data_IF_852251927543
#
_entry.id   IF_852251927543
#
_cell.length_a   1.000
_cell.length_b   1.000
_cell.length_c   1.000
_cell.angle_alpha   90.00
_cell.angle_beta   90.00
_cell.angle_gamma   90.00
#
_symmetry.space_group_name_H-M   'P 1'
#
loop_
_entity.id
_entity.type
_entity.pdbx_description
1 polymer ?
#
# COMPACT_ATOMS: atom_id res chain seq x y z
N UNK A 1 13.33 2.31 7.59
CA UNK A 1 12.16 2.61 6.85
C UNK A 1 12.03 1.05 6.30
N UNK A 2 10.89 0.26 5.94
CA UNK A 2 10.98 -0.62 5.17
C UNK A 2 9.65 -0.44 4.19
N UNK A 3 9.25 -1.37 2.99
CA UNK A 3 8.41 -1.06 1.82
C UNK A 3 8.42 -2.27 1.71
N UNK A 4 6.58 -2.26 1.41
CA UNK A 4 6.03 -3.52 1.34
C UNK A 4 5.02 -3.40 0.48
N UNK A 5 5.16 -4.23 -0.46
CA UNK A 5 3.43 -4.78 -1.56
C UNK A 5 2.84 -5.99 -1.40
N UNK A 6 1.57 -5.60 -0.96
CA UNK A 6 0.58 -6.36 -0.85
C UNK A 6 -0.23 -6.61 -1.89
N UNK A 7 -0.56 -7.65 -2.17
CA UNK A 7 -1.78 -7.87 -3.25
C UNK A 7 -2.70 -8.98 -2.38
N UNK A 8 -4.00 -8.31 -2.45
CA UNK A 8 -4.86 -9.07 -1.81
C UNK A 8 -6.36 -9.41 -3.30
N UNK A 9 -6.44 -11.22 -3.21
CA UNK A 9 -7.24 -11.62 -4.10
C UNK A 9 -8.29 -11.27 -3.10
N UNK A 10 -9.10 -10.59 -4.16
CA UNK A 10 -10.44 -10.02 -4.17
C UNK A 10 -11.10 -9.60 -4.74
N UNK A 11 -11.99 -9.95 -4.97
CA UNK A 11 -13.36 -9.47 -6.10
C UNK A 11 -14.40 -8.56 -5.81
N UNK A 12 -14.28 -7.97 -4.56
CA UNK A 12 -14.59 -6.67 -4.40
C UNK A 12 -14.20 -5.29 -4.47
N UNK A 13 -15.27 -4.19 -5.07
CA UNK A 13 -14.71 -2.87 -5.54
C UNK A 13 -14.46 -2.24 -3.97
N UNK A 14 -14.64 -2.54 -2.80
CA UNK A 14 -14.79 -2.01 -1.65
C UNK A 14 -13.52 -1.65 -0.83
N UNK A 15 -12.69 -2.60 -1.18
CA UNK A 15 -11.38 -3.20 -1.19
C UNK A 15 -10.18 -3.58 -2.00
N UNK A 16 -9.00 -2.41 -1.35
CA UNK A 16 -8.12 -2.28 -2.50
C UNK A 16 -7.35 -3.40 -2.87
N UNK A 17 -6.84 -3.77 -3.86
CA UNK A 17 -6.33 -4.88 -4.59
C UNK A 17 -4.61 -4.86 -4.48
N UNK A 18 -4.58 -3.90 -4.43
CA UNK A 18 -2.71 -3.57 -4.26
C UNK A 18 -2.88 -2.63 -3.08
N UNK A 19 -1.70 -2.65 -2.28
CA UNK A 19 -1.32 -1.41 -1.01
C UNK A 19 -0.15 -2.13 -0.82
N UNK A 20 0.61 -0.75 -1.56
CA UNK A 20 1.97 -0.62 -0.86
C UNK A 20 2.17 0.69 0.26
N UNK A 21 2.74 0.39 1.07
CA UNK A 21 3.22 0.89 3.21
C UNK A 21 5.09 1.08 2.77
N UNK A 22 4.85 2.19 3.23
CA UNK A 22 6.24 2.54 3.87
C UNK A 22 5.77 2.41 5.38
N UNK A 23 6.93 1.69 6.29
CA UNK A 23 6.49 1.64 7.34
C UNK A 23 7.52 2.09 7.77
N UNK A 24 7.75 2.69 9.60
CA UNK A 24 9.00 2.99 10.33
C UNK A 24 9.66 2.19 10.89
N UNK A 25 11.09 2.19 11.44
CA UNK A 25 11.52 1.40 12.41
C UNK A 25 11.19 0.47 13.23
N UNK A 26 9.26 1.00 13.58
CA UNK A 26 8.80 0.62 15.18
C UNK A 26 7.80 -0.59 14.04
N UNK A 27 8.17 -0.56 13.07
CA UNK A 27 6.53 -0.91 12.18
C UNK A 27 5.47 -0.57 11.70
N UNK A 28 5.41 0.75 12.14
CA UNK A 28 4.30 1.98 12.22
C UNK A 28 4.07 2.49 10.48
N UNK A 29 3.02 2.19 10.19
CA UNK A 29 2.74 2.76 8.96
C UNK A 29 2.69 4.47 8.81
N UNK A 30 3.44 4.55 7.85
CA UNK A 30 3.77 6.58 7.81
C UNK A 30 3.23 6.91 6.51
N UNK A 31 3.27 5.97 5.36
CA UNK A 31 2.70 6.04 3.90
C UNK A 31 2.06 4.95 3.63
N UNK A 32 1.09 5.20 3.26
CA UNK A 32 0.48 4.15 2.59
C UNK A 32 -0.60 4.26 0.61
N UNK A 33 -0.42 3.78 -0.06
CA UNK A 33 -0.86 3.86 -1.61
C UNK A 33 -1.74 2.48 -1.93
N UNK A 34 -3.20 2.77 -2.19
CA UNK A 34 -4.17 1.67 -2.20
C UNK A 34 -4.76 1.78 -3.48
N UNK A 35 -4.67 0.87 -4.22
CA UNK A 35 -5.67 0.52 -5.91
C UNK A 35 -6.70 -0.58 -5.60
N UNK A 36 -7.54 0.09 -6.20
CA UNK A 36 -8.26 -0.99 -6.34
C UNK A 36 -8.79 -1.03 -7.86
N UNK A 37 -9.59 -2.19 -7.81
CA UNK A 37 -10.14 -2.91 -9.18
C UNK A 37 -10.57 -1.94 -10.02
N UNK A 38 -11.87 -1.18 -9.70
CA UNK A 38 -11.91 -0.36 -10.89
C UNK A 38 -10.51 0.75 -10.91
N UNK A 39 -9.67 1.25 -10.65
CA UNK A 39 -8.59 1.93 -10.76
C UNK A 39 -8.35 2.81 -9.88
N UNK A 40 -9.27 3.06 -8.55
CA UNK A 40 -9.24 4.26 -7.80
C UNK A 40 -8.01 4.04 -7.55
N UNK A 41 -7.35 5.23 -6.72
CA UNK A 41 -6.04 5.33 -6.64
C UNK A 41 -6.49 6.07 -4.92
N UNK A 42 -5.93 5.59 -3.50
CA UNK A 42 -5.83 6.54 -2.54
C UNK A 42 -4.63 6.54 -2.30
N UNK A 43 -3.97 7.60 -1.72
CA UNK A 43 -2.65 8.38 -0.69
C UNK A 43 -3.31 8.43 0.52
N UNK A 44 -2.52 8.15 1.65
CA UNK A 44 -2.57 8.47 2.66
C UNK A 44 -1.50 8.41 3.49
N UNK A 45 -0.71 9.50 4.25
CA UNK A 45 0.18 9.77 4.89
C UNK A 45 -0.14 10.60 6.22
N UNK A 46 0.67 10.73 6.90
CA UNK A 46 0.49 11.81 8.53
C UNK A 46 -0.32 13.02 8.39
N UNK A 47 -1.14 12.78 7.44
CA UNK A 47 -1.94 14.10 7.20
C UNK A 47 -3.36 13.77 6.98
N UNK A 48 -3.30 12.13 6.76
CA UNK A 48 -4.62 11.30 7.10
C UNK A 48 -4.04 10.10 7.67
N UNK A 49 -3.83 10.30 8.96
CA UNK A 49 -3.44 9.52 9.99
C UNK A 49 -4.37 8.06 10.47
N UNK A 50 -6.10 8.83 10.55
CA UNK A 50 -7.10 7.23 10.46
C UNK A 50 -6.68 6.20 9.54
N UNK A 51 -6.18 6.41 8.42
CA UNK A 51 -6.04 5.55 7.34
C UNK A 51 -5.23 4.50 7.30
N UNK A 52 -4.03 5.01 7.90
CA UNK A 52 -2.74 4.30 8.25
C UNK A 52 -2.96 3.11 9.14
N UNK A 53 -2.66 2.11 9.07
CA UNK A 53 -1.72 0.86 9.80
C UNK A 53 -2.60 0.95 11.33
N UNK A 54 -3.48 1.05 12.32
CA UNK A 54 -3.17 1.67 13.75
C UNK A 54 -2.27 0.23 14.51
N UNK A 55 -1.52 -0.83 13.61
CA UNK A 55 -0.36 -2.52 14.71
C UNK A 55 0.82 -1.71 13.75
N UNK A 56 1.63 -2.09 14.11
CA UNK A 56 3.23 -2.26 13.46
C UNK A 56 2.82 -3.25 12.72
N UNK A 57 3.24 -3.57 11.38
CA UNK A 57 3.01 -4.55 10.53
C UNK A 57 4.06 -5.51 10.82
N UNK A 58 3.32 -6.84 10.64
CA UNK A 58 4.45 -8.30 11.29
C UNK A 58 5.65 -8.18 10.17
N UNK A 59 6.56 -8.85 11.30
CA UNK A 59 7.93 -8.57 10.31
C UNK A 59 8.23 -10.42 9.39
N UNK A 60 7.48 -11.05 9.91
CA UNK A 60 7.09 -12.64 9.37
C UNK A 60 6.24 -12.11 8.37
N UNK A 61 6.59 -12.18 6.89
CA UNK A 61 6.15 -12.77 5.95
C UNK A 61 5.77 -13.56 5.55
N UNK A 62 6.48 -15.20 5.92
CA UNK A 62 6.00 -16.20 5.41
C UNK A 62 4.89 -16.48 6.49
N UNK A 63 4.34 -16.09 7.63
CA UNK A 63 3.42 -16.66 8.29
C UNK A 63 1.94 -15.12 7.76
N UNK A 64 2.00 -14.64 7.38
CA UNK A 64 1.57 -13.62 6.50
C UNK A 64 0.95 -14.22 5.35
N UNK A 65 1.72 -14.87 4.37
CA UNK A 65 1.75 -14.99 2.87
C UNK A 65 1.25 -17.24 3.30
N UNK A 66 1.17 -17.36 4.61
CA UNK A 66 0.50 -18.50 4.49
C UNK A 66 -1.08 -18.63 4.31
N UNK A 67 -1.66 -17.29 3.98
CA UNK A 67 -3.20 -17.10 3.68
C UNK A 67 -3.39 -17.24 2.09
N UNK A 68 -4.35 -18.37 1.26
CA UNK A 68 -3.96 -18.09 0.10
C UNK A 68 -4.61 -16.71 -0.72
N UNK A 69 -5.58 -16.18 0.56
CA UNK A 69 -6.04 -14.69 -0.06
C UNK A 69 -4.89 -13.65 -0.04
N UNK A 70 -3.79 -13.66 0.80
CA UNK A 70 -2.98 -12.51 0.88
C UNK A 70 -1.27 -12.39 0.50
N UNK A 71 -1.02 -11.82 -0.61
CA UNK A 71 0.88 -11.84 -0.11
C UNK A 71 1.80 -10.85 -0.53
N UNK A 72 2.54 -10.54 0.59
CA UNK A 72 2.86 -9.40 1.17
C UNK A 72 4.31 -9.55 0.53
N UNK A 73 5.21 -9.04 0.06
CA UNK A 73 6.68 -8.97 -0.11
C UNK A 73 7.40 -8.08 0.31
N UNK A 74 8.54 -7.72 0.62
CA UNK A 74 8.99 -6.48 0.83
C UNK A 74 9.86 -5.97 -0.74
N UNK A 75 9.72 -4.73 -0.68
CA UNK A 75 10.01 -3.88 -1.92
C UNK A 75 11.05 -3.05 -1.78
N UNK A 76 12.32 -2.26 -3.20
CA UNK A 76 12.88 -1.34 -2.81
C UNK A 76 11.74 -0.29 -2.32
N UNK A 77 12.72 0.92 -1.50
CA UNK A 77 12.14 2.47 -2.13
C UNK A 77 11.51 2.99 -3.16
N UNK A 78 12.93 2.32 -4.06
CA UNK A 78 12.54 3.25 -5.41
C UNK A 78 11.51 2.95 -6.01
N UNK A 79 10.98 1.18 -5.80
CA UNK A 79 10.20 0.46 -6.57
C UNK A 79 8.65 1.31 -5.97
N UNK A 80 8.61 1.58 -4.57
CA UNK A 80 7.24 2.41 -3.66
C UNK A 80 7.27 4.38 -4.62
N UNK A 81 8.48 4.69 -4.59
CA UNK A 81 8.08 6.13 -5.11
C UNK A 81 8.37 6.00 -6.56
N UNK A 82 8.54 4.89 -7.42
CA UNK A 82 8.18 5.06 -8.85
C UNK A 82 6.64 5.11 -8.38
N UNK A 83 6.06 4.21 -7.73
CA UNK A 83 4.55 3.79 -7.97
C UNK A 83 3.91 5.21 -7.71
N UNK A 84 3.87 6.04 -6.46
CA UNK A 84 3.68 7.00 -6.06
C UNK A 84 4.19 7.93 -6.93
N UNK A 85 5.34 8.29 -7.66
CA UNK A 85 5.36 8.91 -8.99
C UNK A 85 4.16 9.14 -10.26
N UNK A 86 4.10 7.57 -10.85
CA UNK A 86 2.68 7.04 -11.72
C UNK A 86 1.60 7.94 -11.36
N UNK A 87 1.34 7.46 -9.96
CA UNK A 87 -0.06 8.18 -9.18
C UNK A 87 -0.46 9.76 -9.27
N UNK A 88 0.59 10.20 -8.92
CA UNK A 88 0.87 11.63 -9.12
C UNK A 88 0.35 12.33 -10.52
N UNK A 89 1.22 11.47 -11.60
CA UNK A 89 0.82 12.04 -12.81
C UNK A 89 -0.31 11.77 -13.29
N UNK A 90 -1.03 10.62 -12.75
CA UNK A 90 -2.40 10.31 -13.28
C UNK A 90 -3.52 11.26 -12.81
N UNK A 91 -3.14 11.90 -11.43
CA UNK A 91 -4.30 12.43 -11.16
C UNK A 91 -3.85 14.05 -11.63
N UNK A 92 -2.95 14.58 -12.06
CA UNK A 92 -2.67 15.22 -12.83
C UNK A 92 -3.40 15.74 -13.98
N UNK A 93 -3.23 14.57 -14.34
CA UNK A 93 -4.16 14.72 -15.77
C UNK A 93 -5.75 14.22 -16.32
N UNK A 94 -6.23 14.10 -15.11
CA UNK A 94 -7.64 14.17 -14.74
C UNK A 94 -8.43 15.51 -14.69
N UNK A 95 -7.95 16.77 -14.86
CA UNK A 95 -8.22 17.92 -14.94
C UNK A 95 -8.17 18.92 -15.57
N UNK A 96 -8.95 18.72 -16.85
CA UNK A 96 -9.54 19.24 -18.05
C UNK A 96 -10.70 18.96 -18.02
#
# INVERSE_FOLDING_TARGET
MKYYRTYWEQSSLEYATWIFSEVDNQGYEIRKLEIFLDGKISYYDANTPFELGEFPTDEDLESINDSEEITVIEISKNDFEKTLQLFNDKNQTGGQ
#
